data_IF_188175606886
#
_entry.id   IF_188175606886
#
_cell.length_a   1.000
_cell.length_b   1.000
_cell.length_c   1.000
_cell.angle_alpha   90.00
_cell.angle_beta   90.00
_cell.angle_gamma   90.00
#
_symmetry.space_group_name_H-M   'P 1'
#
loop_
_entity.id
_entity.type
_entity.pdbx_description
1 polymer ?
#
# COMPACT_ATOMS: atom_id res chain seq x y z
N UNK A 1 21.97 -50.85 -18.33
CA UNK A 1 22.90 -50.01 -17.50
C UNK A 1 21.81 -48.63 -17.57
N UNK A 2 21.28 -48.20 -16.18
CA UNK A 2 21.52 -47.38 -15.20
C UNK A 2 20.91 -46.04 -15.82
N UNK A 3 19.94 -45.24 -15.76
CA UNK A 3 19.06 -44.29 -14.36
C UNK A 3 19.99 -42.99 -14.76
N UNK A 4 19.08 -41.85 -14.33
CA UNK A 4 17.62 -41.43 -13.66
C UNK A 4 17.86 -40.23 -14.25
N UNK A 5 15.98 -39.72 -14.76
CA UNK A 5 15.32 -38.99 -13.55
C UNK A 5 15.60 -37.79 -13.71
N UNK A 6 13.95 -37.05 -13.76
CA UNK A 6 13.47 -35.81 -13.52
C UNK A 6 13.92 -33.73 -13.90
N UNK A 7 13.29 -33.64 -14.51
CA UNK A 7 12.55 -32.24 -14.16
C UNK A 7 11.48 -31.82 -14.47
N UNK A 8 10.59 -32.06 -14.48
CA UNK A 8 9.68 -30.85 -13.56
C UNK A 8 8.57 -30.24 -14.30
N UNK A 9 7.61 -30.66 -14.65
CA UNK A 9 6.18 -30.03 -14.69
C UNK A 9 5.71 -29.01 -13.56
N UNK A 10 5.99 -27.67 -13.82
CA UNK A 10 5.16 -26.53 -13.46
C UNK A 10 4.64 -26.02 -14.13
N UNK A 11 3.03 -27.00 -14.19
CA UNK A 11 1.83 -26.24 -13.47
C UNK A 11 1.37 -25.11 -13.78
N UNK A 12 0.88 -25.04 -15.10
CA UNK A 12 0.24 -23.69 -15.86
C UNK A 12 -1.48 -23.73 -14.56
N UNK A 13 -1.78 -23.44 -13.60
CA UNK A 13 -2.53 -24.39 -13.04
C UNK A 13 -3.24 -22.96 -12.30
N UNK A 14 -3.84 -21.92 -12.90
CA UNK A 14 -4.30 -20.41 -12.42
C UNK A 14 -4.53 -19.81 -14.15
N UNK A 15 -4.58 -20.18 -15.21
CA UNK A 15 -5.49 -19.54 -16.33
C UNK A 15 -6.50 -19.72 -16.17
N UNK A 16 -7.33 -20.82 -15.67
CA UNK A 16 -8.51 -21.57 -16.13
C UNK A 16 -9.96 -20.66 -15.64
N UNK A 17 -11.08 -20.69 -16.25
CA UNK A 17 -12.03 -19.94 -16.11
C UNK A 17 -12.51 -20.30 -14.65
N UNK A 18 -11.97 -20.63 -13.88
CA UNK A 18 -12.31 -20.59 -12.24
C UNK A 18 -11.71 -19.64 -11.58
N UNK A 19 -10.56 -18.66 -11.99
CA UNK A 19 -10.55 -17.47 -11.34
C UNK A 19 -10.93 -16.42 -11.99
N UNK A 20 -11.14 -16.19 -12.90
CA UNK A 20 -12.71 -15.53 -13.32
C UNK A 20 -13.70 -15.29 -13.02
N UNK A 21 -14.49 -16.53 -12.45
CA UNK A 21 -15.41 -16.82 -11.99
C UNK A 21 -15.46 -16.23 -10.82
N UNK A 22 -14.12 -16.78 -9.84
CA UNK A 22 -14.00 -16.21 -8.33
C UNK A 22 -13.62 -15.15 -8.14
N UNK A 23 -13.04 -14.18 -9.26
CA UNK A 23 -13.17 -12.73 -9.35
C UNK A 23 -14.28 -12.14 -9.22
N UNK A 24 -15.31 -12.58 -10.30
CA UNK A 24 -16.54 -12.22 -10.37
C UNK A 24 -17.66 -12.38 -9.77
N UNK A 25 -17.77 -13.47 -8.85
CA UNK A 25 -17.95 -13.89 -7.52
C UNK A 25 -18.11 -12.74 -6.51
N UNK A 26 -16.39 -12.57 -6.14
CA UNK A 26 -16.18 -11.91 -4.84
C UNK A 26 -16.17 -10.72 -5.53
N UNK A 27 -16.41 -10.00 -7.11
CA UNK A 27 -16.96 -8.36 -6.74
C UNK A 27 -18.45 -8.23 -6.93
N UNK A 28 -19.07 -9.55 -7.34
CA UNK A 28 -20.51 -9.50 -7.06
C UNK A 28 -21.07 -9.63 -5.60
N UNK A 29 -20.48 -10.59 -4.49
CA UNK A 29 -20.50 -10.15 -3.31
C UNK A 29 -19.73 -9.15 -2.51
N UNK A 30 -19.40 -8.71 -3.29
CA UNK A 30 -18.57 -7.35 -2.60
C UNK A 30 -19.91 -5.97 -2.95
N UNK A 31 -20.20 -6.45 -4.52
CA UNK A 31 -20.81 -5.18 -4.62
C UNK A 31 -22.50 -5.52 -3.81
N UNK A 32 -22.91 -7.11 -4.06
CA UNK A 32 -24.23 -7.50 -2.79
C UNK A 32 -23.69 -6.65 -1.35
N UNK A 33 -22.77 -6.93 -1.08
CA UNK A 33 -22.34 -6.48 0.49
C UNK A 33 -22.55 -5.02 0.42
N UNK A 34 -22.14 -4.16 -0.47
CA UNK A 34 -22.69 -2.70 -0.73
C UNK A 34 -24.07 -2.47 -0.50
N UNK A 35 -24.71 -3.49 -0.46
CA UNK A 35 -26.20 -3.02 0.24
C UNK A 35 -26.54 -2.21 1.20
N UNK A 36 -26.18 -0.97 1.21
CA UNK A 36 -26.63 0.54 1.50
C UNK A 36 -27.48 0.27 3.26
N UNK A 37 -26.97 0.25 3.69
CA UNK A 37 -27.00 1.10 5.27
C UNK A 37 -26.03 1.17 6.30
N UNK A 38 -25.56 2.19 6.09
CA UNK A 38 -24.44 2.94 7.24
C UNK A 38 -23.64 1.95 8.08
N UNK A 39 -23.14 2.80 9.37
CA UNK A 39 -23.07 2.11 10.32
C UNK A 39 -23.93 1.60 10.89
N UNK A 40 -24.44 0.50 11.04
CA UNK A 40 -25.69 -0.67 11.41
C UNK A 40 -25.55 -1.97 12.29
N UNK A 41 -25.84 -1.45 13.37
CA UNK A 41 -26.01 -2.49 14.88
C UNK A 41 -27.65 -2.97 15.01
N UNK A 42 -27.30 -4.62 15.11
CA UNK A 42 -28.39 -5.21 15.56
C UNK A 42 -27.51 -5.97 17.24
N UNK A 43 -28.82 -6.81 17.44
CA UNK A 43 -28.29 -7.38 18.77
C UNK A 43 -27.40 -8.37 18.84
N UNK A 44 -26.99 -8.82 17.29
CA UNK A 44 -26.06 -10.16 17.26
C UNK A 44 -24.34 -9.46 16.38
N UNK A 45 -24.37 -8.70 15.19
CA UNK A 45 -23.37 -7.54 14.89
C UNK A 45 -23.84 -6.37 14.48
N UNK A 46 -22.75 -5.59 14.22
CA UNK A 46 -22.43 -4.77 13.45
C UNK A 46 -21.52 -4.68 12.47
N UNK A 47 -21.73 -3.98 11.29
CA UNK A 47 -21.35 -3.23 9.96
C UNK A 47 -20.56 -1.66 10.34
N UNK A 48 -20.04 -1.62 9.31
CA UNK A 48 -19.54 0.24 9.12
C UNK A 48 -18.70 -0.06 7.86
N UNK A 49 -19.59 0.29 6.88
CA UNK A 49 -18.95 0.83 5.60
C UNK A 49 -18.58 2.00 4.76
N UNK A 50 -17.67 2.47 4.44
CA UNK A 50 -17.37 4.02 4.19
C UNK A 50 -16.52 4.18 2.74
N UNK A 51 -16.96 4.96 2.24
CA UNK A 51 -15.88 5.55 1.22
C UNK A 51 -15.96 7.32 0.96
N UNK A 52 -14.92 7.72 0.71
CA UNK A 52 -14.32 9.09 0.58
C UNK A 52 -13.42 9.28 -0.41
N UNK A 53 -12.78 10.40 -0.48
CA UNK A 53 -12.04 11.24 -0.88
C UNK A 53 -11.08 11.57 -0.34
N UNK A 54 -9.59 11.91 -0.80
CA UNK A 54 -8.82 12.13 0.27
C UNK A 54 -7.73 12.86 -0.05
N UNK A 55 -6.58 13.37 0.05
CA UNK A 55 -5.66 13.82 0.05
C UNK A 55 -4.33 13.48 0.68
N UNK A 56 -3.50 13.20 0.36
CA UNK A 56 -1.93 12.67 1.19
C UNK A 56 -0.60 13.80 0.45
N UNK A 57 0.08 13.74 1.02
CA UNK A 57 1.44 13.91 1.56
C UNK A 57 2.18 13.42 1.73
N UNK A 58 3.45 13.03 0.90
CA UNK A 58 4.37 12.29 1.63
C UNK A 58 5.75 12.78 1.83
N UNK A 59 6.68 12.96 2.46
CA UNK A 59 7.84 13.13 2.68
C UNK A 59 8.70 12.38 2.90
N UNK A 60 9.66 11.99 2.21
CA UNK A 60 10.20 10.23 2.11
C UNK A 60 12.33 10.82 1.98
N UNK A 61 12.59 10.61 3.08
CA UNK A 61 14.26 10.94 3.93
C UNK A 61 14.79 9.73 3.09
N UNK A 62 16.18 9.93 2.58
CA UNK A 62 16.94 9.38 2.39
C UNK A 62 18.40 9.52 2.44
N UNK A 63 18.74 8.74 3.63
CA UNK A 63 20.17 8.92 4.72
C UNK A 63 19.76 10.06 5.23
N UNK A 64 18.58 10.29 6.20
CA UNK A 64 18.52 10.99 7.93
C UNK A 64 18.91 12.15 7.82
N UNK A 65 19.30 13.30 6.99
CA UNK A 65 19.51 14.49 6.71
C UNK A 65 18.49 15.93 6.63
N UNK A 66 17.89 15.52 5.04
CA UNK A 66 16.82 16.29 4.79
C UNK A 66 16.06 15.17 3.47
N UNK A 67 14.52 15.57 3.52
CA UNK A 67 13.87 14.51 2.63
C UNK A 67 14.22 15.11 1.16
N UNK A 68 14.72 14.04 0.46
CA UNK A 68 15.30 14.12 -0.74
C UNK A 68 14.19 13.65 -1.74
N UNK A 69 12.63 13.59 -1.41
CA UNK A 69 11.69 13.27 -2.31
C UNK A 69 10.91 13.83 -1.52
N UNK A 70 9.66 14.48 -2.26
CA UNK A 70 8.11 14.99 -1.78
C UNK A 70 7.74 14.25 -2.67
N UNK A 71 6.10 13.63 -2.40
CA UNK A 71 4.95 13.28 -3.22
C UNK A 71 3.84 13.81 -2.58
N UNK A 72 2.97 13.79 -3.40
CA UNK A 72 1.51 14.43 -2.63
C UNK A 72 0.44 14.37 -3.60
N UNK A 73 -0.58 13.54 -3.47
CA UNK A 73 -1.91 13.51 -4.57
C UNK A 73 -3.14 13.49 -3.66
N UNK A 74 -4.38 13.21 -4.57
CA UNK A 74 -5.47 13.04 -3.88
C UNK A 74 -5.95 11.51 -4.58
N UNK A 75 -6.61 10.79 -3.25
CA UNK A 75 -7.04 9.48 -3.71
C UNK A 75 -8.64 8.65 -2.89
N UNK A 76 -8.93 7.65 -3.81
CA UNK A 76 -10.68 7.36 -3.45
C UNK A 76 -10.01 6.35 -2.16
N UNK A 77 -11.20 6.27 -0.79
CA UNK A 77 -10.86 4.98 -0.10
C UNK A 77 -12.21 4.69 -0.17
N UNK A 78 -11.75 3.22 0.10
CA UNK A 78 -13.63 2.55 0.76
C UNK A 78 -12.84 1.70 1.91
N UNK A 79 -13.67 1.17 2.77
CA UNK A 79 -13.63 0.55 4.41
C UNK A 79 -14.77 -0.24 4.27
N UNK A 80 -14.33 -0.84 4.83
CA UNK A 80 -15.39 -2.35 5.39
C UNK A 80 -14.82 -3.02 6.92
N UNK A 81 -16.05 -2.85 7.80
CA UNK A 81 -15.67 -3.73 8.79
C UNK A 81 -16.80 -4.25 9.59
N UNK A 82 -16.78 -5.53 9.80
CA UNK A 82 -17.61 -6.03 10.30
C UNK A 82 -17.74 -7.04 11.66
N UNK A 83 -18.26 -6.51 12.94
CA UNK A 83 -18.37 -7.55 14.05
C UNK A 83 -19.56 -8.04 14.72
N UNK A 84 -18.99 -9.02 15.31
CA UNK A 84 -19.69 -9.59 16.49
C UNK A 84 -18.59 -8.99 18.10
N UNK A 85 -19.48 -9.47 18.97
CA UNK A 85 -19.23 -9.74 20.56
C UNK A 85 -17.75 -10.19 20.27
N UNK A 86 -17.45 -11.12 19.98
CA UNK A 86 -15.92 -11.82 20.02
C UNK A 86 -15.25 -11.50 18.54
N UNK A 87 -15.55 -11.39 17.78
CA UNK A 87 -14.83 -11.30 16.52
C UNK A 87 -15.07 -10.43 15.47
N UNK A 88 -14.20 -9.95 14.52
CA UNK A 88 -13.61 -8.73 13.59
C UNK A 88 -13.33 -9.00 12.49
N UNK A 89 -13.65 -8.55 11.20
CA UNK A 89 -13.56 -8.72 10.21
C UNK A 89 -13.51 -7.59 9.13
N UNK A 90 -12.61 -6.99 8.35
CA UNK A 90 -12.55 -5.90 7.72
C UNK A 90 -11.52 -5.88 7.02
N UNK A 91 -11.84 -4.55 5.77
CA UNK A 91 -10.42 -4.00 4.77
C UNK A 91 -10.95 -2.82 4.69
N UNK A 92 -9.86 -2.48 3.83
CA UNK A 92 -9.75 -1.01 3.40
C UNK A 92 -8.64 -1.32 1.74
N UNK A 93 -9.48 -0.32 1.02
CA UNK A 93 -9.01 0.11 -0.07
C UNK A 93 -8.52 1.64 -0.79
N UNK A 94 -7.61 1.18 -1.11
CA UNK A 94 -7.15 2.88 -1.54
C UNK A 94 -6.74 3.07 -2.54
N UNK A 95 -7.17 4.00 -3.70
CA UNK A 95 -6.73 4.30 -4.96
C UNK A 95 -6.37 5.82 -5.44
N UNK A 96 -5.09 6.02 -5.57
CA UNK A 96 -4.26 7.06 -5.94
C UNK A 96 -3.55 7.42 -6.91
N UNK A 97 -4.09 9.15 -7.22
CA UNK A 97 -2.81 9.54 -8.44
C UNK A 97 -2.35 11.04 -7.67
N UNK A 98 -1.18 11.21 -7.69
CA UNK A 98 -0.28 12.23 -7.46
C UNK A 98 0.89 12.49 -8.24
N UNK A 99 1.79 13.61 -7.99
CA UNK A 99 2.70 13.53 -8.75
C UNK A 99 4.39 13.58 -7.25
N UNK A 100 5.27 13.33 -8.05
CA UNK A 100 6.68 13.08 -6.84
C UNK A 100 7.38 14.30 -7.69
N UNK A 101 8.28 14.78 -6.65
CA UNK A 101 9.47 15.83 -6.58
C UNK A 101 10.91 15.36 -5.87
N UNK A 102 11.77 15.23 -6.85
CA UNK A 102 12.67 14.95 -6.35
C UNK A 102 13.37 16.07 -5.77
N UNK A 103 13.73 16.64 -4.66
CA UNK A 103 15.09 17.75 -4.59
C UNK A 103 16.45 17.39 -4.13
N UNK A 104 17.65 17.47 -5.06
CA UNK A 104 18.91 17.18 -4.98
C UNK A 104 19.74 17.74 -4.06
N UNK A 105 19.86 17.90 -3.20
CA UNK A 105 20.88 18.28 -2.13
C UNK A 105 22.48 17.62 -2.34
N UNK A 106 23.22 18.18 -4.00
CA UNK A 106 24.41 17.73 -3.49
C UNK A 106 25.15 16.68 -2.62
N UNK A 107 24.73 15.57 -3.40
CA UNK A 107 25.10 14.22 -3.03
C UNK A 107 26.30 13.99 -4.23
N UNK A 108 27.26 15.17 -4.52
CA UNK A 108 28.55 14.72 -4.78
C UNK A 108 29.25 12.96 -5.20
N UNK A 109 29.02 12.52 -3.83
CA UNK A 109 29.89 10.92 -3.38
C UNK A 109 28.95 9.64 -3.56
N UNK A 110 27.40 9.69 -3.92
CA UNK A 110 26.51 8.67 -3.95
C UNK A 110 26.26 7.95 -4.86
N UNK A 111 26.91 6.73 -4.88
CA UNK A 111 26.33 5.70 -6.00
C UNK A 111 25.15 5.60 -6.32
N UNK A 112 23.98 6.27 -5.77
CA UNK A 112 22.71 6.33 -5.59
C UNK A 112 22.04 6.48 -6.91
N UNK A 113 21.19 5.24 -7.56
CA UNK A 113 20.64 5.76 -8.91
C UNK A 113 19.50 6.75 -9.34
N UNK A 114 19.49 7.74 -8.17
CA UNK A 114 18.64 9.03 -8.35
C UNK A 114 19.15 10.20 -9.41
N UNK A 115 19.01 10.03 -10.40
CA UNK A 115 19.48 11.18 -11.21
C UNK A 115 19.18 12.70 -10.99
N UNK A 116 20.41 13.91 -11.06
CA UNK A 116 19.74 14.93 -10.91
C UNK A 116 18.95 15.86 -11.81
N UNK A 117 17.37 15.10 -11.68
CA UNK A 117 16.10 15.42 -12.05
C UNK A 117 14.87 16.24 -11.36
N UNK A 118 14.59 17.71 -11.55
CA UNK A 118 13.95 18.67 -10.70
C UNK A 118 12.61 18.22 -11.75
N UNK A 119 11.97 17.08 -12.02
CA UNK A 119 11.62 16.78 -13.06
C UNK A 119 10.11 16.69 -11.86
N UNK A 120 8.92 16.87 -11.94
CA UNK A 120 7.14 15.96 -11.44
C UNK A 120 7.41 15.23 -12.33
N UNK A 121 6.96 13.69 -11.63
CA UNK A 121 6.56 12.51 -12.12
C UNK A 121 5.25 12.25 -11.60
N UNK A 122 4.50 11.72 -12.46
CA UNK A 122 3.37 11.24 -11.99
C UNK A 122 3.34 9.85 -11.73
N UNK A 123 2.31 9.47 -10.96
CA UNK A 123 2.17 8.26 -10.10
C UNK A 123 0.69 7.61 -9.94
N UNK A 124 0.24 6.59 -9.47
CA UNK A 124 -0.64 6.10 -9.04
C UNK A 124 -0.08 4.85 -8.58
N UNK A 125 -1.09 5.03 -7.13
CA UNK A 125 -1.10 4.30 -5.69
C UNK A 125 -1.78 3.09 -5.64
N UNK A 126 -1.67 1.93 -5.64
CA UNK A 126 -3.05 1.31 -4.59
C UNK A 126 -2.39 0.83 -3.47
N UNK A 127 -3.24 0.87 -2.04
CA UNK A 127 -2.75 -0.08 -1.29
C UNK A 127 -4.40 -0.60 -0.60
N UNK A 128 -4.21 -1.71 -0.34
CA UNK A 128 -5.81 -2.68 0.09
C UNK A 128 -4.72 -3.15 1.50
N UNK A 129 -5.58 -3.36 2.59
CA UNK A 129 -5.43 -4.05 3.76
C UNK A 129 -6.56 -4.87 3.85
N UNK A 130 -6.34 -6.05 4.82
CA UNK A 130 -7.40 -6.85 5.30
C UNK A 130 -7.26 -7.60 6.79
N UNK A 131 -8.07 -7.23 7.42
CA UNK A 131 -8.31 -7.26 9.14
C UNK A 131 -9.27 -8.35 9.63
N UNK A 132 -8.38 -8.83 10.45
CA UNK A 132 -9.14 -10.25 11.15
C UNK A 132 -9.11 -10.24 12.42
N UNK A 133 -9.93 -10.56 13.60
CA UNK A 133 -9.51 -10.25 14.80
C UNK A 133 -10.50 -10.27 15.89
N UNK A 134 -10.48 -9.80 16.89
CA UNK A 134 -11.58 -9.73 18.52
C UNK A 134 -11.82 -8.32 18.61
N UNK A 135 -13.02 -8.09 18.85
CA UNK A 135 -13.83 -7.00 19.77
C UNK A 135 -13.31 -7.56 21.18
N UNK A 136 -12.80 -6.62 21.54
CA UNK A 136 -12.82 -7.09 22.94
C UNK A 136 -13.46 -6.11 23.71
N UNK A 137 -14.17 -5.31 23.18
CA UNK A 137 -15.18 -5.11 23.99
C UNK A 137 -16.83 -4.88 23.90
N UNK A 138 -17.95 -4.31 24.19
CA UNK A 138 -19.27 -4.23 24.10
C UNK A 138 -19.30 -3.99 22.40
N UNK A 139 -20.74 -4.55 21.64
CA UNK A 139 -20.80 -4.24 20.31
C UNK A 139 -20.88 -3.11 19.70
N UNK A 140 -21.36 -1.78 20.69
CA UNK A 140 -21.55 -0.60 20.50
C UNK A 140 -20.83 0.44 20.50
N UNK A 141 -19.54 -0.26 21.24
CA UNK A 141 -18.64 0.52 21.56
C UNK A 141 -16.83 -0.44 21.24
N UNK A 142 -17.34 -0.83 19.76
CA UNK A 142 -15.70 -1.99 19.96
C UNK A 142 -14.52 -1.56 20.29
N UNK A 143 -13.50 -2.49 20.74
CA UNK A 143 -11.91 -2.20 20.81
C UNK A 143 -11.64 -3.62 20.26
N UNK A 144 -10.94 -3.46 18.58
CA UNK A 144 -10.79 -4.29 17.43
C UNK A 144 -9.23 -4.54 18.14
N UNK A 145 -8.98 -6.15 18.23
CA UNK A 145 -7.23 -5.91 18.21
C UNK A 145 -7.31 -7.54 17.04
N UNK A 146 -6.75 -6.55 16.21
CA UNK A 146 -6.53 -7.19 14.33
C UNK A 146 -5.04 -7.86 14.33
N UNK A 147 -5.31 -9.07 13.51
CA UNK A 147 -3.79 -9.08 12.62
C UNK A 147 -4.35 -8.56 11.21
N UNK A 148 -3.04 -8.01 10.65
CA UNK A 148 -3.69 -7.45 9.31
C UNK A 148 -2.64 -8.10 8.64
N UNK A 149 -3.14 -7.99 6.70
CA UNK A 149 -2.26 -8.23 5.98
C UNK A 149 -2.38 -7.19 4.98
N UNK A 150 -0.88 -6.02 4.68
CA UNK A 150 -1.70 -4.87 3.72
C UNK A 150 -0.32 -5.08 2.99
N UNK A 151 -1.21 -4.64 1.56
CA UNK A 151 -0.61 -4.76 0.03
C UNK A 151 0.07 -3.38 -0.24
N UNK A 152 0.75 -2.90 -0.61
CA UNK A 152 0.81 -1.43 -1.44
C UNK A 152 1.74 -1.24 -2.92
N UNK A 153 1.47 -0.83 -3.43
CA UNK A 153 1.95 -0.71 -5.12
C UNK A 153 1.96 0.83 -5.23
N UNK A 154 2.95 1.30 -5.34
CA UNK A 154 3.26 2.66 -6.17
C UNK A 154 3.92 2.39 -7.61
N UNK A 155 2.89 2.80 -8.56
CA UNK A 155 3.51 2.98 -9.90
C UNK A 155 3.90 4.27 -10.69
N UNK A 156 5.05 4.57 -10.54
CA UNK A 156 5.53 5.55 -11.34
C UNK A 156 5.23 5.84 -12.85
N UNK A 157 5.38 6.71 -13.62
CA UNK A 157 5.45 7.04 -15.50
C UNK A 157 6.98 6.38 -15.31
N UNK A 158 7.11 5.86 -16.80
CA UNK A 158 8.13 5.25 -17.44
C UNK A 158 9.27 6.08 -17.96
N UNK A 159 8.92 7.13 -17.83
CA UNK A 159 10.15 8.06 -17.83
C UNK A 159 10.46 8.84 -16.66
N UNK A 160 9.66 8.56 -15.75
CA UNK A 160 9.87 9.01 -14.41
C UNK A 160 11.66 9.15 -13.44
N UNK A 161 12.16 7.99 -14.49
CA UNK A 161 13.41 7.50 -13.74
C UNK A 161 13.70 7.14 -11.78
N UNK A 162 11.76 7.06 -11.32
CA UNK A 162 11.95 6.86 -9.97
C UNK A 162 11.41 5.36 -10.34
N UNK A 163 12.06 4.51 -8.92
CA UNK A 163 11.96 3.26 -9.38
C UNK A 163 10.26 2.83 -8.88
N UNK A 164 9.47 2.42 -9.48
CA UNK A 164 7.78 2.03 -8.90
C UNK A 164 8.13 1.09 -7.57
N UNK A 165 7.11 0.53 -6.45
CA UNK A 165 7.70 -0.10 -5.48
C UNK A 165 6.35 -0.87 -4.94
N UNK A 166 6.83 -2.48 -4.73
CA UNK A 166 5.45 -2.88 -4.01
C UNK A 166 6.07 -3.42 -2.73
N UNK A 167 5.11 -3.48 -1.76
CA UNK A 167 5.14 -3.73 -0.36
C UNK A 167 4.22 -4.73 -0.29
N UNK A 168 4.61 -5.77 0.90
CA UNK A 168 3.02 -6.88 1.66
C UNK A 168 4.24 -6.41 2.85
N UNK A 169 2.94 -6.13 3.87
CA UNK A 169 3.06 -6.07 5.30
C UNK A 169 2.19 -7.39 6.02
N UNK A 170 2.47 -7.64 7.34
CA UNK A 170 1.82 -8.44 7.98
C UNK A 170 1.89 -7.81 9.90
N UNK A 171 1.00 -7.31 10.07
CA UNK A 171 1.05 -6.64 11.06
C UNK A 171 0.09 -6.93 12.49
N UNK A 172 0.17 -5.98 13.58
CA UNK A 172 -0.99 -6.12 14.35
C UNK A 172 -1.76 -4.57 14.46
N UNK A 173 -3.22 -4.62 14.62
CA UNK A 173 -3.95 -3.19 15.21
C UNK A 173 -4.44 -3.35 16.14
N UNK A 174 -4.59 -1.97 16.83
CA UNK A 174 -5.58 -1.73 17.71
C UNK A 174 -6.30 -0.75 17.40
N UNK A 175 -7.74 -0.62 17.24
CA UNK A 175 -8.39 0.36 16.85
C UNK A 175 -9.74 0.50 17.32
N UNK A 176 -10.82 1.77 17.60
CA UNK A 176 -11.69 1.47 18.17
C UNK A 176 -12.65 2.91 17.69
N UNK A 177 -13.81 2.54 18.02
CA UNK A 177 -14.96 3.32 17.37
C UNK A 177 -15.97 3.54 18.45
N UNK A 178 -16.39 4.70 18.88
CA UNK A 178 -16.75 5.09 19.82
C UNK A 178 -17.84 6.51 19.80
N UNK A 179 -18.97 6.29 20.38
CA UNK A 179 -19.98 7.31 20.07
C UNK A 179 -19.66 8.07 21.69
N UNK A 180 -19.20 9.70 20.82
CA UNK A 180 -19.25 10.88 22.22
C UNK A 180 -20.38 11.42 22.32
N UNK A 181 -21.22 11.17 21.75
CA UNK A 181 -22.53 11.72 22.05
C UNK A 181 -24.05 11.16 21.01
N UNK A 182 -24.66 11.58 20.77
CA UNK A 182 -25.84 11.23 19.70
C UNK A 182 -25.57 11.47 18.50
N UNK A 183 -24.94 12.55 18.33
CA UNK A 183 -25.06 12.98 17.11
C UNK A 183 -22.91 12.77 16.53
N UNK A 184 -21.94 12.68 17.32
CA UNK A 184 -21.17 12.47 17.10
C UNK A 184 -20.03 11.48 17.36
N UNK A 185 -19.49 10.72 16.45
CA UNK A 185 -18.64 9.72 17.32
C UNK A 185 -17.12 9.90 16.75
N UNK A 186 -15.81 9.20 17.46
CA UNK A 186 -15.19 9.11 17.36
C UNK A 186 -14.33 8.15 16.74
N UNK A 187 -13.33 7.76 15.61
CA UNK A 187 -12.59 6.49 15.57
C UNK A 187 -11.47 6.45 15.49
N UNK A 188 -10.79 5.71 16.48
CA UNK A 188 -9.11 6.08 16.03
C UNK A 188 -8.47 4.49 16.02
N UNK A 189 -7.05 4.27 15.64
CA UNK A 189 -6.23 3.46 16.13
C UNK A 189 -4.65 3.80 15.38
N UNK A 190 -4.13 2.35 15.80
CA UNK A 190 -2.81 2.57 16.13
C UNK A 190 -2.48 0.86 15.38
N UNK A 191 -1.46 0.95 14.21
CA UNK A 191 -1.15 -0.56 13.14
C UNK A 191 0.52 -0.56 13.91
N UNK A 192 0.95 -1.59 14.00
CA UNK A 192 2.27 -1.79 13.23
C UNK A 192 2.39 -3.10 12.62
N UNK A 193 3.39 -2.96 11.36
CA UNK A 193 3.66 -4.11 10.60
C UNK A 193 4.65 -4.53 10.09
N UNK A 194 5.79 -5.41 10.03
CA UNK A 194 6.53 -6.03 9.17
C UNK A 194 6.48 -6.21 7.72
N UNK A 195 7.08 -5.45 7.10
CA UNK A 195 7.29 -6.06 5.65
C UNK A 195 7.87 -6.84 5.59
N UNK A 196 7.07 -8.03 5.55
CA UNK A 196 7.36 -9.90 4.82
C UNK A 196 8.07 -9.82 3.06
N UNK A 197 7.89 -8.96 2.60
CA UNK A 197 8.25 -8.34 0.80
C UNK A 197 8.44 -7.36 0.80
N UNK A 198 9.52 -6.58 0.26
CA UNK A 198 9.20 -5.32 -0.73
C UNK A 198 10.06 -5.61 -1.88
N UNK A 199 9.93 -4.80 -2.53
CA UNK A 199 10.88 -4.59 -3.97
C UNK A 199 10.35 -3.31 -4.69
N UNK A 200 11.78 -3.04 -5.61
CA UNK A 200 11.64 -1.39 -6.08
C UNK A 200 11.86 -2.39 -7.88
N UNK A 201 10.91 -1.56 -8.68
CA UNK A 201 10.92 -2.22 -9.65
C UNK A 201 11.69 -1.07 -10.96
N UNK A 202 13.09 -0.70 -11.33
CA UNK A 202 13.64 0.07 -12.67
C UNK A 202 12.66 -0.30 -13.55
N UNK A 203 12.39 0.66 -14.14
CA UNK A 203 11.38 0.54 -15.67
C UNK A 203 12.49 1.18 -16.43
N UNK A 204 12.52 0.47 -17.74
CA UNK A 204 13.64 1.64 -18.74
C UNK A 204 14.71 1.80 -18.47
N UNK A 205 15.72 1.31 -17.30
CA UNK A 205 17.11 1.49 -16.91
C UNK A 205 17.65 0.73 -18.43
N UNK A 206 18.18 1.11 -19.44
CA UNK A 206 18.84 0.76 -20.61
C UNK A 206 20.20 0.12 -20.20
N UNK A 207 20.31 -1.35 -20.21
CA UNK A 207 21.80 -1.78 -20.25
C UNK A 207 22.21 -1.56 -21.46
N UNK A 208 23.37 -0.81 -22.01
CA UNK A 208 24.58 -0.97 -23.07
C UNK A 208 25.57 -2.42 -23.01
N UNK A 209 25.09 -2.76 -23.91
CA UNK A 209 25.58 -4.14 -24.50
C UNK A 209 25.82 -3.82 -26.13
N UNK A 210 27.46 -2.86 -25.39
CA UNK A 210 28.03 -3.14 -26.93
C UNK A 210 28.27 -4.46 -27.66
N UNK A 211 27.58 -5.45 -28.71
CA UNK A 211 27.65 -6.45 -28.82
C UNK A 211 29.19 -6.35 -30.35
N UNK A 212 30.15 -6.79 -29.85
CA UNK A 212 30.88 -6.08 -30.63
C UNK A 212 31.22 -7.20 -32.26
N UNK A 213 30.18 -8.17 -32.23
CA UNK A 213 29.95 -8.57 -33.63
C UNK A 213 28.37 -8.50 -34.21
N UNK A 214 27.72 -7.56 -34.06
CA UNK A 214 26.60 -6.77 -34.01
C UNK A 214 26.44 -5.55 -33.66
N UNK A 215 26.80 -4.64 -34.75
CA UNK A 215 26.62 -3.40 -34.11
C UNK A 215 24.97 -2.67 -34.10
N UNK A 216 24.19 -3.80 -34.02
CA UNK A 216 22.56 -3.35 -34.19
C UNK A 216 22.36 -2.71 -32.66
N UNK A 217 22.04 -0.85 -33.05
CA UNK A 217 21.64 -0.54 -31.39
C UNK A 217 20.20 -0.75 -31.19
N UNK A 218 20.43 -2.42 -30.26
CA UNK A 218 18.99 -2.69 -29.33
C UNK A 218 19.36 -2.10 -28.56
N UNK A 219 18.43 -1.21 -28.04
CA UNK A 219 18.38 -0.96 -26.74
C UNK A 219 17.34 -2.04 -26.10
N UNK A 220 17.81 -2.55 -25.74
CA UNK A 220 17.25 -3.83 -24.79
C UNK A 220 17.12 -2.95 -23.67
N UNK A 221 15.75 -2.70 -23.60
CA UNK A 221 15.25 -2.39 -22.37
C UNK A 221 14.53 -3.26 -20.92
N UNK A 222 15.20 -3.74 -20.36
CA UNK A 222 14.83 -5.29 -19.22
C UNK A 222 14.45 -4.09 -18.47
N UNK A 223 13.19 -4.56 -17.93
CA UNK A 223 13.05 -4.36 -16.44
C UNK A 223 13.81 -4.80 -14.86
N UNK A 224 14.59 -4.34 -14.37
CA UNK A 224 15.14 -4.75 -13.09
C UNK A 224 14.67 -4.54 -11.99
N UNK A 225 14.53 -5.73 -11.11
CA UNK A 225 14.21 -5.37 -9.67
C UNK A 225 14.58 -5.81 -8.79
N UNK A 226 14.76 -5.32 -7.71
CA UNK A 226 15.72 -5.10 -6.63
C UNK A 226 14.69 -5.43 -5.21
N UNK A 227 15.33 -6.42 -4.30
CA UNK A 227 13.96 -7.00 -3.14
C UNK A 227 14.82 -6.17 -2.02
N UNK A 228 14.07 -5.54 -1.31
CA UNK A 228 13.68 -4.67 0.16
C UNK A 228 14.29 -5.99 1.26
N UNK A 229 15.73 -5.21 2.13
CA UNK A 229 16.16 -6.43 2.73
C UNK A 229 15.08 -6.50 3.51
N UNK A 230 15.20 -7.67 4.84
CA UNK A 230 13.60 -7.77 5.51
C UNK A 230 13.51 -6.92 6.66
N UNK A 231 14.15 -6.33 7.06
CA UNK A 231 14.21 -5.83 8.41
C UNK A 231 13.49 -4.08 7.79
N UNK A 232 12.38 -4.47 7.59
CA UNK A 232 11.64 -3.42 7.09
C UNK A 232 10.15 -3.12 7.74
N UNK A 233 9.67 -1.84 8.69
CA UNK A 233 8.64 -1.98 9.08
C UNK A 233 7.55 -0.78 8.85
N UNK A 234 6.15 -1.15 9.07
CA UNK A 234 5.48 0.17 8.83
C UNK A 234 4.62 0.36 10.59
N UNK A 235 4.35 1.54 10.98
CA UNK A 235 3.42 1.72 11.31
C UNK A 235 2.64 3.13 11.13
N UNK A 236 1.33 2.56 11.05
CA UNK A 236 0.17 3.34 11.10
C UNK A 236 -0.63 4.31 12.35
N UNK A 237 -1.45 5.21 12.22
CA UNK A 237 -2.15 5.51 13.07
C UNK A 237 -3.15 6.79 12.65
N UNK A 238 -4.58 6.55 13.16
CA UNK A 238 -5.60 7.27 12.18
C UNK A 238 -5.84 7.90 13.74
N UNK A 239 -7.10 9.01 12.89
CA UNK A 239 -8.36 9.46 14.02
C UNK A 239 -9.25 10.23 13.37
N UNK A 240 -10.55 10.21 13.22
CA UNK A 240 -11.52 10.63 12.48
C UNK A 240 -12.82 10.50 13.60
N UNK A 241 -13.85 11.46 12.55
CA UNK A 241 -15.00 11.74 13.26
C UNK A 241 -15.89 11.27 12.32
N UNK A 242 -17.00 10.96 12.99
CA UNK A 242 -17.96 10.30 12.05
C UNK A 242 -19.46 10.88 12.89
N UNK A 243 -20.82 10.55 11.98
CA UNK A 243 -21.59 11.65 12.33
C UNK A 243 -22.44 10.30 12.85
N UNK A 244 -22.85 10.20 13.82
CA UNK A 244 -23.54 8.99 15.02
C UNK A 244 -25.05 9.18 14.99
N UNK A 245 -25.60 9.37 14.25
CA UNK A 245 -27.23 9.85 14.47
C UNK A 245 -27.68 8.84 14.08
N UNK A 246 -26.96 7.50 13.02
CA UNK A 246 -28.03 6.30 12.78
C UNK A 246 -28.55 7.02 11.34
N UNK A 247 -28.04 7.61 10.79
CA UNK A 247 -28.90 7.72 9.60
C UNK A 247 -28.47 6.86 8.70
N UNK A 248 -28.98 6.77 7.72
CA UNK A 248 -28.53 5.75 6.59
C UNK A 248 -27.37 5.50 5.62
N UNK A 249 -27.42 7.41 6.06
CA UNK A 249 -25.73 7.99 5.42
C UNK A 249 -24.94 8.96 6.24
N UNK A 250 -24.10 8.67 7.25
CA UNK A 250 -23.58 9.87 7.86
C UNK A 250 -21.78 10.01 7.18
N UNK A 251 -21.81 11.33 7.08
CA UNK A 251 -20.43 12.09 6.94
C UNK A 251 -19.26 11.41 8.25
N UNK A 252 -18.46 11.50 7.47
CA UNK A 252 -16.89 11.30 8.66
C UNK A 252 -16.06 12.00 7.23
N UNK A 253 -14.67 12.21 8.63
CA UNK A 253 -13.43 12.83 8.07
C UNK A 253 -12.37 12.13 9.14
N UNK A 254 -11.59 11.68 8.34
CA UNK A 254 -10.41 11.02 8.94
C UNK A 254 -8.97 11.53 8.63
N UNK A 255 -7.89 12.01 9.64
CA UNK A 255 -6.05 12.22 9.34
C UNK A 255 -5.55 10.61 9.72
N UNK A 256 -4.77 10.55 9.13
CA UNK A 256 -3.84 9.10 9.12
C UNK A 256 -2.15 9.75 8.52
N UNK A 257 -1.76 9.27 9.79
CA UNK A 257 0.09 9.03 9.48
C UNK A 257 0.49 7.45 9.14
N UNK A 258 1.68 7.39 8.27
CA UNK A 258 1.74 6.15 8.07
C UNK A 258 3.41 6.41 7.61
N UNK A 259 3.90 5.49 9.01
CA UNK A 259 5.86 6.05 8.60
C UNK A 259 6.00 4.49 8.29
N UNK A 260 7.00 4.65 7.15
CA UNK A 260 8.25 3.34 6.82
C UNK A 260 8.76 3.43 7.09
N UNK A 261 9.86 2.27 7.59
CA UNK A 261 11.36 2.10 7.62
C UNK A 261 11.77 1.06 6.98
N UNK A 262 12.02 1.05 5.46
CA UNK A 262 12.50 0.55 4.58
C UNK A 262 13.82 0.40 4.61
N UNK A 263 14.30 -0.90 5.15
CA UNK A 263 16.09 -0.77 4.64
C UNK A 263 16.39 -0.70 3.31
N UNK A 264 17.47 -1.13 3.21
CA UNK A 264 18.44 -0.91 1.72
C UNK A 264 18.00 -2.12 1.19
N UNK A 265 17.87 -1.97 -0.37
CA UNK A 265 17.43 -2.83 -1.27
C UNK A 265 18.86 -3.58 -1.72
N UNK A 266 18.43 -4.84 -2.37
CA UNK A 266 19.95 -5.74 -2.81
C UNK A 266 20.27 -4.98 -3.75
N UNK A 267 21.57 -5.27 -4.11
CA UNK A 267 22.33 -4.51 -5.09
C UNK A 267 21.91 -5.18 -6.53
N UNK A 268 21.58 -4.57 -7.17
CA UNK A 268 21.28 -5.25 -8.80
C UNK A 268 22.21 -4.85 -9.65
N UNK A 269 23.09 -6.19 -10.56
CA UNK A 269 24.35 -5.50 -11.26
C UNK A 269 23.74 -5.19 -12.69
N UNK A 270 24.19 -4.28 -13.36
CA UNK A 270 23.83 -4.26 -14.83
C UNK A 270 24.75 -4.19 -15.95
N UNK A 271 24.98 -4.97 -16.60
CA UNK A 271 25.70 -4.96 -17.83
C UNK A 271 26.01 -3.84 -18.05
N UNK A 272 27.55 -3.28 -17.56
CA UNK A 272 28.36 -2.03 -17.94
C UNK A 272 27.38 -1.01 -17.51
N UNK A 273 27.15 -0.75 -16.16
CA UNK A 273 26.24 0.22 -15.63
C UNK A 273 27.02 -0.32 -13.96
N UNK A 274 27.04 0.77 -13.18
CA UNK A 274 27.35 1.08 -11.92
C UNK A 274 25.98 0.30 -11.40
N UNK A 275 26.18 -1.03 -10.35
CA UNK A 275 25.82 -1.87 -9.59
C UNK A 275 24.66 -0.44 -8.83
N UNK A 276 23.38 -1.18 -8.62
CA UNK A 276 22.82 0.09 -8.23
C UNK A 276 21.97 -0.55 -7.01
N UNK A 277 21.76 0.23 -6.05
CA UNK A 277 21.06 -0.12 -4.61
C UNK A 277 20.01 1.13 -4.16
N UNK A 278 18.99 0.82 -3.79
CA UNK A 278 18.26 2.05 -3.18
C UNK A 278 18.80 1.41 -1.87
N UNK A 279 19.14 2.59 -1.46
CA UNK A 279 19.63 2.97 0.29
C UNK A 279 18.25 2.78 0.86
N UNK A 280 18.55 2.69 2.30
CA UNK A 280 17.73 2.99 3.66
C UNK A 280 16.90 3.94 3.44
N UNK A 281 15.60 4.07 4.06
CA UNK A 281 14.52 5.47 3.70
C UNK A 281 13.51 5.16 4.85
N UNK A 282 12.89 6.05 5.11
CA UNK A 282 12.31 6.78 6.36
C UNK A 282 11.08 7.52 5.56
N UNK A 283 10.17 6.86 5.59
CA UNK A 283 9.12 8.08 4.59
C UNK A 283 7.75 7.97 5.73
N UNK A 284 7.29 9.25 5.74
CA UNK A 284 6.37 9.53 6.35
C UNK A 284 5.09 9.83 5.53
N UNK A 285 4.03 9.27 5.73
CA UNK A 285 3.05 9.91 4.96
C UNK A 285 1.55 10.62 5.75
N UNK A 286 1.17 11.74 5.42
CA UNK A 286 -0.09 11.95 6.05
C UNK A 286 -1.31 12.46 5.09
N UNK A 287 -2.24 12.05 5.58
CA UNK A 287 -3.20 11.73 4.34
C UNK A 287 -5.10 12.27 5.43
N UNK A 288 -5.40 13.05 4.57
CA UNK A 288 -6.76 13.44 4.96
C UNK A 288 -7.76 13.29 4.26
N UNK A 289 -9.09 13.05 4.44
CA UNK A 289 -10.18 11.95 4.07
C UNK A 289 -11.56 12.65 4.75
N UNK A 290 -12.11 12.45 3.62
CA UNK A 290 -13.68 13.06 3.84
C UNK A 290 -14.85 11.77 2.72
N UNK A 291 -15.76 11.94 3.51
CA UNK A 291 -16.71 10.84 3.10
C UNK A 291 -17.80 10.55 3.67
N UNK A 292 -18.35 8.92 3.11
CA UNK A 292 -19.76 9.30 2.94
C UNK A 292 -19.78 7.75 4.46
N UNK A 293 -20.38 7.12 5.33
CA UNK A 293 -20.67 6.02 5.50
C UNK A 293 -21.89 5.59 4.96
N UNK A 294 -22.28 3.86 4.60
CA UNK A 294 -23.29 3.43 4.13
C UNK A 294 -23.30 2.16 4.38
#
# INVERSE_FOLDING_TARGET
MLGYFTKSNRGSFCNGIFGKILVVYFFAFFWHSFALAGYSCNDFWCRDTKAGLGGYVDAIGINGANPSLTQGGAYFAVHFRKWQEWFSFGGSADFGLGSASIKSTNATNSTSAIPNLAKSSLHFGVSGTLYAGLNAYQLDTPIFVDIFVNFRSQIYEVDSKMPSKILLSLGTSLSSLQNLNDTIGIEYGISYGYIVYGEYIFRNYSSYRPNPQFPTNEHKTNDTSSRINPNSHEIKAFIGLFDARGAKASLYGRISAIYHYLDSSRVVAFDNAPNVSYPHSQNISITLEMGVGF
#
